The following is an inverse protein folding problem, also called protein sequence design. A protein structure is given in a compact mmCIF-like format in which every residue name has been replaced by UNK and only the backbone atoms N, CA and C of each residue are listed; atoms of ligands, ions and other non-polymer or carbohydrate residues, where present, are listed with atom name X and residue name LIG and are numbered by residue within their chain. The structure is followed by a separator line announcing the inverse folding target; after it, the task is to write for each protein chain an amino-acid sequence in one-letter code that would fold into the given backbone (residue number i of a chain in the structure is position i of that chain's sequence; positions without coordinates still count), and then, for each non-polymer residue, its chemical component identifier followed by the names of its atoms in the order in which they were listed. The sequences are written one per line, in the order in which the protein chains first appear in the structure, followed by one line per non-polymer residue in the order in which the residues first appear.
data_IF_127969733294
#
_entry.id   IF_127969733294
#
_cell.length_a   1.000
_cell.length_b   1.000
_cell.length_c   1.000
_cell.angle_alpha   90.00
_cell.angle_beta   90.00
_cell.angle_gamma   90.00
#
_symmetry.space_group_name_H-M   'P 1'
#
loop_
_entity.id
_entity.type
_entity.pdbx_description
1 polymer ?
#
# COMPACT_ATOMS: atom_id res chain seq x y z
N UNK A 1 -5.76 12.94 4.01
CA UNK A 1 -4.76 13.68 4.18
C UNK A 1 -3.73 12.68 5.10
N UNK A 2 -4.38 11.60 5.76
CA UNK A 2 -3.70 10.51 6.42
C UNK A 2 -2.76 9.61 5.65
N UNK A 3 -3.24 9.72 4.18
CA UNK A 3 -2.40 8.68 3.47
C UNK A 3 -0.59 8.61 3.14
N UNK A 4 -0.88 10.22 3.37
CA UNK A 4 0.64 10.70 3.14
C UNK A 4 2.00 10.84 4.03
N UNK A 5 1.33 11.01 5.22
CA UNK A 5 2.07 10.53 6.93
C UNK A 5 2.24 9.39 6.66
N UNK A 6 1.48 8.38 6.16
CA UNK A 6 1.58 6.91 6.41
C UNK A 6 2.38 6.28 5.22
N UNK A 7 2.55 7.21 4.39
CA UNK A 7 3.60 6.73 3.05
C UNK A 7 5.19 6.74 3.15
N UNK A 8 5.26 7.95 4.00
CA UNK A 8 6.65 8.55 4.05
C UNK A 8 7.44 7.93 5.07
N UNK A 9 7.64 6.38 5.35
CA UNK A 9 8.50 6.09 6.82
C UNK A 9 9.47 5.74 6.43
N UNK A 10 9.83 4.73 6.97
CA UNK A 10 10.97 4.09 7.18
C UNK A 10 11.51 3.38 6.41
N UNK A 11 10.87 2.42 5.67
CA UNK A 11 10.97 2.10 3.72
C UNK A 11 11.74 3.60 3.39
N UNK A 12 11.49 4.88 3.24
CA UNK A 12 12.50 5.61 2.61
C UNK A 12 13.64 6.19 3.30
N UNK A 13 13.82 5.84 4.43
CA UNK A 13 15.18 6.07 4.92
C UNK A 13 15.92 5.51 5.57
N UNK A 14 15.46 4.51 5.55
CA UNK A 14 16.34 2.81 6.09
C UNK A 14 16.21 1.95 4.84
N UNK A 15 15.41 1.82 4.00
CA UNK A 15 15.25 0.52 2.77
C UNK A 15 16.15 1.32 2.11
N UNK A 16 16.00 2.66 1.37
CA UNK A 16 16.26 3.02 0.13
C UNK A 16 17.77 2.96 -0.31
N UNK A 17 18.88 3.48 1.47
CA UNK A 17 20.42 3.07 0.88
C UNK A 17 20.62 1.22 0.78
N UNK A 18 19.57 0.47 0.97
CA UNK A 18 20.23 -0.89 0.34
C UNK A 18 19.87 -1.22 -0.59
N UNK A 19 18.18 -0.82 -1.10
CA UNK A 19 17.59 -0.60 -2.58
C UNK A 19 18.70 -0.13 -3.29
N UNK A 20 19.30 1.23 -3.17
CA UNK A 20 20.21 1.80 -4.27
C UNK A 20 21.78 0.52 -4.16
N UNK A 21 22.14 0.20 -2.90
CA UNK A 21 23.21 -0.76 -3.25
C UNK A 21 23.47 -1.91 -3.84
N UNK A 22 22.27 -2.31 -3.86
CA UNK A 22 21.70 -3.86 -4.54
C UNK A 22 21.84 -3.79 -5.67
N UNK A 23 20.37 -3.08 -6.51
CA UNK A 23 20.20 -2.30 -7.61
C UNK A 23 20.15 -1.86 -8.56
N UNK A 24 21.77 -1.06 -7.59
CA UNK A 24 22.02 0.27 -8.30
C UNK A 24 21.24 1.45 -8.59
N UNK A 25 21.50 2.79 -8.70
CA UNK A 25 20.84 3.71 -8.90
C UNK A 25 19.78 3.54 -10.64
N UNK A 26 20.15 3.30 -11.48
CA UNK A 26 19.35 2.85 -12.53
C UNK A 26 18.20 1.62 -11.98
N UNK A 27 18.35 0.41 -11.82
CA UNK A 27 17.29 -0.40 -10.89
C UNK A 27 16.37 -0.07 -9.72
N UNK A 28 16.95 1.23 -9.21
CA UNK A 28 15.89 1.42 -8.43
C UNK A 28 14.96 2.51 -9.04
N UNK A 29 15.69 3.41 -9.58
CA UNK A 29 14.47 4.20 -10.35
C UNK A 29 13.93 3.43 -11.21
N UNK A 30 13.67 2.59 -11.86
CA UNK A 30 13.07 1.46 -12.44
C UNK A 30 11.84 0.52 -11.65
N UNK A 31 12.59 0.33 -10.42
CA UNK A 31 11.57 -0.33 -9.95
C UNK A 31 10.50 0.39 -9.18
N UNK A 32 10.65 2.05 -8.80
CA UNK A 32 10.39 3.11 -8.48
C UNK A 32 8.91 3.56 -9.47
N UNK A 33 9.25 3.51 -10.49
CA UNK A 33 8.61 3.88 -11.38
C UNK A 33 7.68 2.94 -11.82
N UNK A 34 7.77 1.33 -11.65
CA UNK A 34 6.87 0.44 -12.46
C UNK A 34 5.64 0.70 -10.96
N UNK A 35 6.74 0.02 -9.62
CA UNK A 35 5.50 0.22 -8.71
C UNK A 35 4.77 1.49 -8.19
N UNK A 36 5.41 2.81 -8.84
CA UNK A 36 4.60 4.19 -8.59
C UNK A 36 3.20 3.87 -9.36
N UNK A 37 4.02 3.73 -10.81
CA UNK A 37 2.37 3.40 -11.95
C UNK A 37 1.13 2.50 -11.63
N UNK A 38 2.08 1.06 -11.09
CA UNK A 38 0.62 0.78 -10.95
C UNK A 38 -0.18 0.73 -9.78
N UNK A 39 0.60 1.45 -8.93
CA UNK A 39 -0.67 2.46 -7.31
C UNK A 39 -1.00 3.44 -8.10
N UNK A 40 -0.37 3.76 -8.98
CA UNK A 40 -1.35 4.86 -9.65
C UNK A 40 -2.88 4.68 -9.99
N UNK A 41 -2.42 3.44 -10.86
CA UNK A 41 -3.62 2.42 -11.95
C UNK A 41 -5.00 2.01 -10.97
N UNK A 42 -4.00 1.42 -9.78
CA UNK A 42 -5.22 1.17 -8.79
C UNK A 42 -5.71 1.91 -7.84
N UNK A 43 -5.54 3.43 -7.38
CA UNK A 43 -6.16 4.45 -6.91
C UNK A 43 -6.93 4.68 -7.76
N UNK A 44 -6.50 4.97 -9.16
CA UNK A 44 -7.77 5.93 -10.13
C UNK A 44 -9.01 4.49 -9.92
N UNK A 45 -8.65 3.24 -10.20
CA UNK A 45 -9.97 2.22 -10.08
C UNK A 45 -10.49 2.36 -8.93
N UNK A 46 -10.26 2.35 -8.01
CA UNK A 46 -10.45 2.33 -6.52
C UNK A 46 -11.50 3.91 -6.36
N UNK A 47 -11.03 5.00 -6.77
CA UNK A 47 -11.39 6.43 -6.87
C UNK A 47 -13.13 5.97 -7.55
N UNK A 48 -12.87 5.43 -9.00
CA UNK A 48 -14.04 5.71 -9.31
C UNK A 48 -15.06 4.51 -8.76
N UNK A 49 -15.04 3.53 -7.93
CA UNK A 49 -15.31 2.76 -7.03
C UNK A 49 -15.79 3.09 -5.85
N UNK A 50 -15.26 4.31 -5.15
CA UNK A 50 -15.65 5.24 -4.00
C UNK A 50 -16.55 6.39 -4.45
N UNK A 51 -16.46 6.87 -6.11
CA UNK A 51 -17.19 8.22 -6.14
C UNK A 51 -18.25 7.31 -6.98
N UNK A 52 -18.97 6.02 -7.74
CA UNK A 52 -20.03 5.85 -7.94
C UNK A 52 -20.76 4.49 -6.34
N UNK A 53 -20.42 4.47 -6.00
CA UNK A 53 -20.77 4.12 -4.44
C UNK A 53 -20.39 4.65 -3.23
N UNK A 54 -20.37 5.43 -2.78
CA UNK A 54 -19.97 6.43 -1.67
C UNK A 54 -20.19 5.09 -0.14
N UNK A 55 -19.82 4.22 0.19
CA UNK A 55 -19.83 3.59 1.10
C UNK A 55 -18.42 3.98 2.40
N UNK A 56 -18.83 4.02 3.34
CA UNK A 56 -17.69 4.39 4.59
C UNK A 56 -16.49 3.44 5.05
N UNK A 57 -17.36 1.89 4.26
CA UNK A 57 -16.46 0.47 3.97
C UNK A 57 -15.22 0.80 3.26
N UNK A 58 -14.06 0.70 3.83
CA UNK A 58 -12.80 0.62 3.34
C UNK A 58 -12.73 -0.82 2.27
N UNK A 59 -11.40 -0.24 1.33
CA UNK A 59 -11.05 -1.51 0.44
C UNK A 59 -11.58 -2.86 0.82
N UNK A 60 -12.03 -2.86 2.21
CA UNK A 60 -13.01 -4.42 2.27
C UNK A 60 -14.20 -4.62 1.58
N UNK A 61 -14.71 -3.64 2.17
CA UNK A 61 -15.98 -3.67 1.55
C UNK A 61 -16.48 -3.57 -0.12
N UNK A 62 -15.53 -3.00 -0.87
CA UNK A 62 -15.39 -2.73 -2.13
C UNK A 62 -15.22 -4.49 -2.68
N UNK A 63 -14.00 -5.07 -2.16
CA UNK A 63 -13.62 -6.40 -2.57
C UNK A 63 -14.59 -7.60 -2.06
N UNK A 64 -15.52 -7.26 -1.06
CA UNK A 64 -16.42 -8.12 -0.62
C UNK A 64 -17.19 -8.02 -1.67
N UNK A 65 -17.61 -6.66 -2.19
CA UNK A 65 -19.20 -6.92 -3.09
C UNK A 65 -18.63 -6.85 -4.59
N UNK A 66 -17.49 -6.53 -5.29
CA UNK A 66 -16.54 -6.53 -6.50
C UNK A 66 -16.24 -8.15 -6.84
N UNK A 67 -15.28 -8.86 -5.81
CA UNK A 67 -15.06 -9.75 -6.33
C UNK A 67 -15.64 -11.30 -5.34
N UNK A 68 -15.57 -11.11 -3.93
CA UNK A 68 -16.12 -11.87 -3.16
C UNK A 68 -16.35 -11.86 -1.90
N UNK A 69 -17.11 -12.65 -0.80
CA UNK A 69 -17.39 -12.64 0.55
C UNK A 69 -15.83 -13.14 1.39
N UNK A 70 -14.72 -14.27 0.24
CA UNK A 70 -14.02 -15.04 0.94
C UNK A 70 -12.75 -13.63 0.91
N UNK A 71 -12.67 -13.01 -0.31
CA UNK A 71 -11.87 -12.17 -0.50
C UNK A 71 -11.66 -10.67 0.34
N UNK A 72 -13.15 -10.83 0.22
CA UNK A 72 -13.35 -9.05 1.42
C UNK A 72 -12.72 -9.43 2.98
N UNK A 73 -12.94 -11.02 3.37
CA UNK A 73 -12.10 -11.37 4.54
C UNK A 73 -10.86 -11.10 4.54
N UNK A 74 -10.02 -11.83 3.37
CA UNK A 74 -8.84 -12.26 3.42
C UNK A 74 -7.61 -10.79 3.39
N UNK A 75 -8.78 -10.34 2.83
CA UNK A 75 -7.80 -8.75 2.41
C UNK A 75 -7.44 -7.56 4.01
N UNK A 76 -9.14 -7.89 4.76
CA UNK A 76 -9.38 -7.17 5.25
C UNK A 76 -8.46 -7.67 7.17
N UNK A 77 -8.14 -9.30 7.09
CA UNK A 77 -7.18 -9.36 7.36
C UNK A 77 -5.68 -8.74 7.24
N UNK A 78 -5.49 -9.14 5.92
CA UNK A 78 -3.72 -8.91 5.09
C UNK A 78 -3.63 -7.88 5.74
N UNK A 79 -4.69 -6.89 5.89
CA UNK A 79 -4.67 -5.46 6.04
C UNK A 79 -4.28 -5.36 7.40
N UNK A 80 -4.81 -5.93 8.53
CA UNK A 80 -4.57 -5.87 9.87
C UNK A 80 -3.50 -6.29 9.96
N UNK A 81 -2.78 -7.24 9.55
CA UNK A 81 -1.36 -8.20 10.18
C UNK A 81 -0.46 -7.36 9.39
N UNK A 82 -0.61 -6.54 8.07
CA UNK A 82 0.51 -5.38 7.58
C UNK A 82 0.54 -4.37 8.66
N UNK A 83 -0.51 -3.94 9.43
CA UNK A 83 -0.22 -2.81 10.41
C UNK A 83 0.82 -3.19 11.39
N UNK A 84 -0.18 -4.45 12.19
CA UNK A 84 0.71 -4.89 13.66
C UNK A 84 2.03 -5.77 13.14
N UNK A 85 2.87 -5.94 11.81
CA UNK A 85 3.85 -6.05 11.45
C UNK A 85 4.55 -5.02 11.76
N UNK A 86 3.81 -3.61 10.73
CA UNK A 86 4.56 -2.31 10.56
C UNK A 86 4.73 -1.55 12.02
N UNK A 87 3.68 -2.17 12.66
CA UNK A 87 4.15 -1.27 14.32
C UNK A 87 5.60 -1.57 14.50
N UNK A 88 5.88 -3.10 14.27
CA UNK A 88 6.69 -3.46 15.43
C UNK A 88 8.08 -3.00 14.35
N UNK A 89 8.18 -2.83 12.95
CA UNK A 89 9.16 -2.48 12.26
C UNK A 89 9.62 -1.17 12.83
N UNK A 90 8.26 -0.44 12.60
CA UNK A 90 8.65 1.20 13.00
C UNK A 90 9.10 1.37 13.93
N UNK A 91 9.05 0.68 15.22
CA UNK A 91 9.42 0.49 16.59
C UNK A 91 11.24 -0.02 16.90
N UNK A 92 11.61 -0.94 15.91
CA UNK A 92 12.76 -1.68 16.12
C UNK A 92 13.87 -0.37 14.82
N UNK A 93 13.29 0.10 14.15
CA UNK A 93 14.14 1.17 13.45
C UNK A 93 14.25 2.91 13.67
N UNK A 94 13.40 2.89 14.41
CA UNK A 94 13.37 4.13 15.21
C UNK A 94 14.59 4.49 16.62
#
# INVERSE_FOLDING_TARGET
MIALGGAIGTGLFVASGNTIATAGPGGALLAYVVIGFMVFLLMQSLGEMATYLPVSGAFEEYSTRFVSASFGFAIGWNYWYNWAITVAAELVAA
#
